data_IF_151439994123
#
_entry.id   IF_151439994123
#
_cell.length_a   1.000
_cell.length_b   1.000
_cell.length_c   1.000
_cell.angle_alpha   90.00
_cell.angle_beta   90.00
_cell.angle_gamma   90.00
#
_symmetry.space_group_name_H-M   'P 1'
#
loop_
_entity.id
_entity.type
_entity.pdbx_description
1 polymer ?
#
# COMPACT_ATOMS: atom_id res chain seq x y z
N UNK A 1 4.48 -12.78 0.96
CA UNK A 1 4.13 -12.73 2.13
C UNK A 1 5.34 -12.04 2.74
N UNK A 2 4.98 -11.09 3.79
CA UNK A 2 6.08 -10.24 4.75
C UNK A 2 5.93 -10.91 5.85
N UNK A 3 6.90 -11.18 6.75
CA UNK A 3 6.97 -12.07 7.61
C UNK A 3 7.92 -10.53 8.46
N UNK A 4 7.55 -10.78 9.69
CA UNK A 4 8.91 -9.86 10.12
C UNK A 4 8.90 -10.30 12.05
N UNK A 5 9.64 -10.67 12.75
CA UNK A 5 9.96 -11.52 13.77
C UNK A 5 10.85 -10.75 14.58
N UNK A 6 10.54 -10.80 15.99
CA UNK A 6 11.65 -10.45 17.17
C UNK A 6 11.96 -9.08 16.96
N UNK A 7 10.81 -8.16 16.26
CA UNK A 7 11.07 -6.90 16.28
C UNK A 7 11.04 -6.38 17.76
N UNK A 8 12.62 -5.36 18.40
CA UNK A 8 12.76 -5.19 19.72
C UNK A 8 13.15 -3.68 19.24
N UNK A 9 12.90 -2.56 19.52
CA UNK A 9 13.21 -1.06 19.56
C UNK A 9 13.09 -0.38 21.03
N UNK A 10 14.24 0.19 21.49
CA UNK A 10 13.98 1.16 22.41
C UNK A 10 14.77 2.54 22.03
N UNK A 11 14.05 3.51 22.67
CA UNK A 11 14.53 4.92 22.42
C UNK A 11 14.94 5.33 23.83
N UNK A 12 14.51 6.44 24.07
CA UNK A 12 14.31 7.14 25.45
C UNK A 12 13.20 5.72 26.44
N UNK A 13 12.20 5.39 25.93
CA UNK A 13 11.12 3.64 26.36
C UNK A 13 10.92 2.74 25.72
N UNK A 14 10.89 2.03 25.85
CA UNK A 14 10.33 0.88 24.90
C UNK A 14 9.92 0.92 23.76
N UNK A 15 9.82 0.97 22.92
CA UNK A 15 8.78 1.06 21.71
C UNK A 15 7.94 -0.54 21.43
N UNK A 16 8.46 -1.57 21.00
CA UNK A 16 8.34 -2.73 20.73
C UNK A 16 9.45 -3.59 21.54
N UNK A 17 9.19 -4.91 21.79
CA UNK A 17 9.28 -5.81 22.84
C UNK A 17 9.00 -7.03 22.17
N UNK A 18 10.53 -7.54 20.96
CA UNK A 18 9.88 -9.26 20.84
C UNK A 18 8.63 -9.07 20.09
N UNK A 19 7.93 -8.09 19.21
CA UNK A 19 6.54 -7.86 18.50
C UNK A 19 7.04 -8.73 17.27
N UNK A 20 6.08 -9.45 16.63
CA UNK A 20 5.87 -9.78 15.28
C UNK A 20 4.49 -9.72 14.20
N UNK A 21 5.02 -9.92 12.96
CA UNK A 21 3.71 -9.03 12.25
C UNK A 21 3.74 -10.21 11.08
N UNK A 22 2.45 -10.51 10.20
CA UNK A 22 2.58 -10.81 8.80
C UNK A 22 1.98 -10.11 8.09
N UNK A 23 1.98 -9.83 6.59
CA UNK A 23 1.25 -9.24 5.84
C UNK A 23 1.48 -10.08 4.65
N UNK A 24 -0.29 -10.34 4.41
CA UNK A 24 -0.67 -11.17 2.93
C UNK A 24 -0.39 -10.34 1.96
N UNK A 25 -0.23 -11.31 0.93
CA UNK A 25 -0.42 -10.75 -0.30
C UNK A 25 -1.70 -10.30 -0.78
N UNK A 26 -2.28 -9.29 -1.85
CA UNK A 26 -2.92 -8.92 -1.86
C UNK A 26 -4.35 -8.56 -1.12
N UNK A 27 -3.81 -8.20 -0.22
CA UNK A 27 -4.60 -7.84 0.81
C UNK A 27 -4.58 -6.40 1.78
N UNK A 28 -5.23 -5.85 2.47
CA UNK A 28 -5.13 -4.89 3.18
C UNK A 28 -5.19 -5.17 4.54
N UNK A 29 -4.00 -4.58 5.31
CA UNK A 29 -3.27 -5.16 6.69
C UNK A 29 -3.68 -3.66 7.32
N UNK A 30 -4.88 -3.23 8.01
CA UNK A 30 -4.63 -2.40 9.31
C UNK A 30 -3.97 -2.36 10.76
N UNK A 31 -3.71 -1.45 10.53
CA UNK A 31 -2.62 -1.32 12.11
C UNK A 31 -3.32 -0.31 12.99
N UNK A 32 -3.81 -0.25 13.78
CA UNK A 32 -4.43 0.75 14.78
C UNK A 32 -3.29 0.83 15.89
N UNK A 33 -3.79 1.95 16.72
CA UNK A 33 -3.20 2.43 17.76
C UNK A 33 -3.02 3.99 18.20
N UNK A 34 -2.93 4.04 19.28
CA UNK A 34 -2.83 5.91 19.78
C UNK A 34 -1.86 6.60 19.37
N UNK A 35 -1.84 7.88 19.06
CA UNK A 35 -0.57 8.13 19.10
C UNK A 35 0.46 8.41 19.65
N UNK A 36 1.56 7.75 19.12
CA UNK A 36 2.57 7.59 20.11
C UNK A 36 2.89 6.41 20.09
N UNK A 37 2.39 5.62 19.61
CA UNK A 37 2.26 4.06 20.12
C UNK A 37 3.36 3.32 19.40
N UNK A 38 4.10 3.72 18.34
CA UNK A 38 5.34 3.34 17.35
C UNK A 38 4.64 2.67 16.06
N UNK A 39 3.45 3.42 15.55
CA UNK A 39 2.86 2.72 14.11
C UNK A 39 3.65 3.46 13.30
N UNK A 40 4.47 4.83 13.31
CA UNK A 40 4.96 5.15 12.61
C UNK A 40 7.04 5.26 12.27
N UNK A 41 7.14 3.61 13.50
CA UNK A 41 8.01 3.18 13.92
C UNK A 41 8.26 2.11 12.98
N UNK A 42 7.29 1.26 13.02
CA UNK A 42 6.89 0.25 12.95
C UNK A 42 7.51 0.06 11.08
N UNK A 43 6.40 1.33 10.71
CA UNK A 43 6.57 1.56 8.67
C UNK A 43 7.68 2.09 8.39
N UNK A 44 8.60 2.46 9.30
CA UNK A 44 10.18 3.12 9.33
C UNK A 44 10.62 1.94 8.83
N UNK A 45 10.78 0.65 10.43
CA UNK A 45 11.20 -1.13 9.78
C UNK A 45 11.25 -1.34 8.45
N UNK A 46 9.73 -1.83 8.52
CA UNK A 46 9.21 -2.46 7.41
C UNK A 46 9.65 -1.42 5.80
N UNK A 47 9.61 0.31 5.85
CA UNK A 47 10.15 0.64 4.97
C UNK A 47 11.65 1.13 4.36
N UNK A 48 12.70 0.05 5.67
CA UNK A 48 13.68 -0.05 5.69
C UNK A 48 14.41 1.27 5.41
N UNK A 49 13.39 2.33 6.31
CA UNK A 49 14.15 3.81 6.76
C UNK A 49 15.31 3.81 7.77
N UNK A 50 14.70 2.62 8.77
CA UNK A 50 16.18 2.61 9.49
C UNK A 50 16.54 1.48 9.82
N UNK A 51 17.28 1.22 10.49
CA UNK A 51 18.67 0.03 10.60
C UNK A 51 17.40 -0.92 11.40
N UNK A 52 17.68 -2.22 10.24
CA UNK A 52 16.87 -3.33 10.90
C UNK A 52 17.00 -3.81 12.75
N UNK A 53 15.98 -3.72 13.31
CA UNK A 53 15.71 -3.80 14.92
C UNK A 53 14.85 -5.42 14.86
N UNK A 54 14.60 -6.33 13.36
CA UNK A 54 13.97 -7.79 13.88
C UNK A 54 14.73 -8.55 12.26
N UNK A 55 14.10 -9.78 12.18
CA UNK A 55 14.31 -10.38 11.40
C UNK A 55 12.86 -10.14 10.74
N UNK A 56 13.60 -9.77 9.12
CA UNK A 56 12.93 -9.56 8.22
C UNK A 56 13.12 -10.29 6.89
N UNK A 57 12.02 -11.11 6.43
CA UNK A 57 11.86 -11.62 5.35
C UNK A 57 10.49 -11.32 4.60
N UNK A 58 10.81 -11.08 3.49
CA UNK A 58 10.30 -10.78 1.97
C UNK A 58 10.01 -12.09 1.04
N UNK A 59 8.98 -12.27 0.60
CA UNK A 59 8.60 -14.12 -0.12
C UNK A 59 9.42 -14.85 0.22
N UNK A 60 9.79 -14.89 1.74
CA UNK A 60 10.25 -15.95 2.29
C UNK A 60 11.98 -15.84 2.52
N UNK A 61 12.42 -15.08 1.62
CA UNK A 61 14.27 -14.94 1.90
C UNK A 61 14.37 -13.10 2.54
N UNK A 62 15.55 -13.50 3.19
CA UNK A 62 15.79 -12.05 4.16
C UNK A 62 16.53 -11.07 3.57
N UNK A 63 16.49 -9.91 3.76
CA UNK A 63 16.95 -8.55 3.11
C UNK A 63 18.00 -8.72 2.84
N UNK A 64 18.82 -8.89 1.93
CA UNK A 64 20.06 -9.01 2.02
C UNK A 64 20.43 -7.20 1.34
N UNK A 65 20.13 -6.57 0.76
CA UNK A 65 20.23 -5.01 0.36
C UNK A 65 19.11 -4.46 1.15
N UNK A 66 19.06 -3.70 1.98
CA UNK A 66 18.23 -2.88 2.16
C UNK A 66 18.08 -1.34 1.31
N UNK A 67 18.48 -1.14 0.64
CA UNK A 67 18.95 0.36 -0.53
C UNK A 67 18.34 -0.11 -1.49
N UNK A 68 18.69 -1.23 -2.21
CA UNK A 68 17.61 -2.15 -3.40
C UNK A 68 16.62 -2.07 -3.21
N UNK A 69 16.13 -3.11 -2.10
CA UNK A 69 14.94 -3.32 -1.63
C UNK A 69 13.81 -2.47 -1.75
N UNK A 70 14.37 -1.01 -0.70
CA UNK A 70 13.73 0.33 -0.35
C UNK A 70 13.10 0.40 -1.54
N UNK A 71 14.32 0.84 -2.69
CA UNK A 71 14.11 1.05 -3.89
C UNK A 71 13.13 1.03 -4.97
N UNK A 72 13.24 -0.28 -5.14
CA UNK A 72 12.61 -1.41 -6.18
C UNK A 72 11.08 -1.82 -5.46
N UNK A 73 11.14 -2.11 -4.50
CA UNK A 73 10.26 -3.36 -3.54
C UNK A 73 9.10 -2.41 -2.81
N UNK A 74 9.30 -1.35 -2.01
CA UNK A 74 8.76 -0.62 -1.19
C UNK A 74 8.38 0.54 -1.71
N UNK A 75 6.77 0.89 -1.58
CA UNK A 75 5.88 1.67 -1.81
C UNK A 75 5.79 2.65 -0.42
N UNK A 76 6.09 3.83 -0.23
CA UNK A 76 5.89 4.64 1.14
C UNK A 76 5.12 6.09 1.28
N UNK A 77 3.73 6.03 1.65
CA UNK A 77 3.20 7.25 1.80
C UNK A 77 3.62 7.70 2.84
N UNK A 78 4.03 9.21 3.41
CA UNK A 78 3.96 9.68 4.57
C UNK A 78 3.20 10.37 4.79
N UNK A 79 2.47 10.70 5.94
CA UNK A 79 1.69 11.31 6.67
C UNK A 79 1.71 12.78 5.84
N UNK A 80 2.71 13.10 6.02
CA UNK A 80 3.06 14.52 4.51
C UNK A 80 3.27 14.65 3.02
N UNK A 81 2.52 14.72 2.32
CA UNK A 81 2.56 14.74 1.21
C UNK A 81 4.33 14.22 0.68
N UNK A 82 4.13 13.43 -0.26
CA UNK A 82 5.35 12.84 -0.52
C UNK A 82 5.68 13.63 -2.41
N UNK A 83 4.74 14.47 -2.72
CA UNK A 83 4.81 15.17 -3.96
C UNK A 83 5.62 16.59 -4.03
N UNK A 84 6.13 16.64 -5.13
CA UNK A 84 6.88 18.08 -5.21
C UNK A 84 6.00 19.31 -5.51
N UNK A 85 5.46 19.82 -5.02
CA UNK A 85 5.09 20.96 -5.16
C UNK A 85 4.79 22.09 -6.76
N UNK A 86 6.20 22.20 -6.61
CA UNK A 86 6.69 22.77 -8.14
C UNK A 86 6.68 22.18 -9.49
N UNK A 87 6.53 20.69 -9.16
CA UNK A 87 6.22 19.69 -10.37
C UNK A 87 4.73 19.85 -10.60
N UNK A 88 3.87 19.63 -11.93
CA UNK A 88 2.67 19.02 -12.16
C UNK A 88 2.86 17.63 -11.64
N UNK A 89 1.18 16.93 -11.56
CA UNK A 89 0.99 15.49 -10.99
C UNK A 89 1.79 14.47 -12.23
N UNK A 90 1.78 14.63 -13.73
CA UNK A 90 2.47 14.27 -14.83
C UNK A 90 3.98 14.19 -14.27
N UNK A 91 4.73 15.34 -14.05
CA UNK A 91 6.10 15.41 -13.69
C UNK A 91 6.55 14.76 -12.69
N UNK A 92 5.86 14.87 -11.51
CA UNK A 92 5.74 14.05 -10.13
C UNK A 92 5.95 12.25 -10.71
N UNK A 93 5.28 11.68 -11.36
CA UNK A 93 4.57 10.41 -12.04
C UNK A 93 6.21 9.80 -12.73
N UNK A 94 6.02 10.92 -13.47
CA UNK A 94 7.73 10.46 -13.98
C UNK A 94 9.31 10.61 -13.23
N UNK A 95 9.24 11.34 -12.46
CA UNK A 95 10.24 11.40 -11.54
C UNK A 95 10.42 10.24 -10.59
N UNK A 96 8.76 9.20 -10.26
CA UNK A 96 8.82 8.24 -9.55
C UNK A 96 9.77 6.90 -9.97
N UNK A 97 9.45 7.22 -11.56
CA UNK A 97 9.87 5.71 -12.77
C UNK A 97 11.84 6.25 -12.66
N UNK A 98 12.41 7.57 -12.36
CA UNK A 98 13.38 7.75 -12.55
C UNK A 98 14.30 7.39 -10.84
N UNK A 99 13.37 7.95 -9.56
CA UNK A 99 14.17 7.56 -8.68
C UNK A 99 13.73 5.90 -8.34
N UNK A 100 12.98 5.26 -8.75
CA UNK A 100 13.20 3.29 -9.09
C UNK A 100 14.38 2.79 -9.86
N UNK A 101 14.83 3.70 -10.79
CA UNK A 101 15.81 3.44 -11.45
C UNK A 101 14.93 2.15 -12.57
N UNK A 102 13.38 2.73 -13.47
CA UNK A 102 13.28 1.89 -13.93
C UNK A 102 12.70 3.06 -15.12
N UNK A 103 12.59 2.47 -16.22
CA UNK A 103 12.46 2.98 -17.46
C UNK A 103 10.76 3.50 -17.36
N UNK A 104 10.69 4.78 -18.10
CA UNK A 104 9.48 5.48 -18.17
C UNK A 104 8.15 4.55 -19.18
N UNK A 105 7.26 4.35 -18.59
CA UNK A 105 6.23 3.25 -18.79
C UNK A 105 5.13 4.45 -19.14
N UNK A 106 4.12 4.88 -20.24
CA UNK A 106 3.32 5.90 -20.48
C UNK A 106 2.09 4.75 -19.65
N UNK A 107 2.00 3.65 -20.58
CA UNK A 107 0.89 2.79 -20.39
C UNK A 107 0.26 2.58 -18.70
N UNK A 108 1.47 1.91 -18.16
CA UNK A 108 1.37 1.87 -16.92
C UNK A 108 1.10 2.89 -15.91
N UNK A 109 1.77 4.37 -16.10
CA UNK A 109 1.37 5.68 -15.28
C UNK A 109 -0.05 6.05 -16.10
N UNK A 110 -0.61 5.46 -16.99
CA UNK A 110 -2.24 5.75 -17.11
C UNK A 110 -3.08 5.00 -16.84
N UNK A 111 -2.63 3.43 -16.40
CA UNK A 111 -3.53 2.47 -15.75
C UNK A 111 -3.54 2.78 -14.04
N UNK A 112 -2.26 3.47 -13.66
CA UNK A 112 -2.20 3.67 -12.63
C UNK A 112 -3.57 4.75 -11.66
N UNK A 113 -3.11 6.27 -12.87
CA UNK A 113 -3.95 7.22 -12.85
C UNK A 113 -5.42 6.92 -12.63
N UNK A 114 -5.53 6.65 -13.98
CA UNK A 114 -7.46 5.63 -14.03
C UNK A 114 -7.83 4.97 -12.64
N UNK A 115 -7.07 3.74 -12.14
CA UNK A 115 -6.99 3.04 -11.13
C UNK A 115 -7.31 4.07 -10.03
N UNK A 116 -6.90 5.33 -9.65
CA UNK A 116 -7.05 6.10 -8.68
C UNK A 116 -7.82 7.35 -8.77
N UNK A 117 -8.21 7.09 -10.35
CA UNK A 117 -9.55 8.12 -10.85
C UNK A 117 -9.16 9.87 -10.66
N UNK A 118 -8.10 10.30 -11.10
CA UNK A 118 -6.89 11.12 -11.00
C UNK A 118 -6.10 11.73 -12.31
N UNK A 119 -6.77 10.55 -13.20
CA UNK A 119 -6.04 11.31 -14.82
C UNK A 119 -6.35 12.53 -15.33
N UNK A 120 -6.97 13.21 -15.24
CA UNK A 120 -8.19 14.66 -15.15
C UNK A 120 -6.76 15.63 -14.89
N UNK A 121 -6.12 15.04 -13.74
CA UNK A 121 -5.14 16.08 -12.91
C UNK A 121 -3.74 16.09 -13.53
N UNK A 122 -3.58 15.37 -14.62
CA UNK A 122 -2.11 15.63 -15.20
C UNK A 122 -0.94 16.77 -15.25
N UNK A 123 -1.93 17.88 -15.31
CA UNK A 123 -0.98 19.01 -15.61
C UNK A 123 -1.14 20.05 -14.91
N UNK A 124 -1.78 19.40 -13.52
CA UNK A 124 -2.07 20.00 -12.71
C UNK A 124 -1.21 19.93 -11.35
N UNK A 125 -0.26 21.12 -10.82
CA UNK A 125 0.58 20.55 -9.15
C UNK A 125 -0.15 20.81 -8.31
N UNK A 126 0.25 19.91 -7.21
CA UNK A 126 -0.68 19.19 -5.64
C UNK A 126 -0.96 20.48 -5.19
N UNK A 127 -0.22 21.16 -5.13
CA UNK A 127 -1.29 22.67 -4.42
C UNK A 127 -2.49 23.33 -5.12
N UNK A 128 -2.79 22.74 -6.49
CA UNK A 128 -3.93 23.19 -7.23
C UNK A 128 -5.29 21.85 -7.30
N UNK A 129 -5.20 20.86 -6.60
CA UNK A 129 -6.06 19.77 -6.46
C UNK A 129 -6.71 19.63 -5.42
N UNK A 130 -7.73 19.09 -4.61
CA UNK A 130 -8.07 18.63 -3.77
C UNK A 130 -7.51 17.83 -2.32
N UNK A 131 -7.66 17.48 -1.43
CA UNK A 131 -6.80 16.85 -0.66
C UNK A 131 -7.05 15.64 -1.06
N UNK A 132 -7.95 14.98 -1.30
CA UNK A 132 -8.54 13.90 -1.34
C UNK A 132 -7.72 13.37 -2.98
N UNK A 133 -8.18 14.26 -4.04
CA UNK A 133 -6.97 13.92 -5.04
C UNK A 133 -5.43 14.08 -4.92
N UNK A 134 -5.03 14.84 -3.96
CA UNK A 134 -3.49 14.70 -3.56
C UNK A 134 -3.17 13.55 -3.02
N UNK A 135 -3.89 12.93 -2.14
CA UNK A 135 -3.74 11.75 -1.25
C UNK A 135 -3.34 10.35 -2.52
N UNK A 136 -4.74 10.24 -3.40
CA UNK A 136 -4.56 9.55 -4.50
C UNK A 136 -3.52 9.60 -4.98
N UNK A 137 -2.87 10.93 -5.63
CA UNK A 137 -1.54 11.44 -6.43
C UNK A 137 -0.63 10.57 -5.58
N UNK A 138 -0.45 11.04 -4.11
CA UNK A 138 0.82 10.38 -3.54
C UNK A 138 0.62 8.84 -3.82
N UNK A 139 -0.49 8.36 -3.73
CA UNK A 139 -0.76 6.92 -3.55
C UNK A 139 0.15 6.12 -5.19
N UNK A 140 -0.57 6.51 -6.07
CA UNK A 140 -0.35 6.64 -7.49
C UNK A 140 1.10 7.02 -7.10
N UNK A 141 1.85 8.01 -7.12
CA UNK A 141 3.37 7.87 -7.14
C UNK A 141 4.25 7.03 -6.67
N UNK A 142 3.56 6.50 -5.36
CA UNK A 142 3.94 5.24 -4.77
C UNK A 142 4.11 3.99 -5.67
N UNK A 143 2.73 3.71 -6.29
CA UNK A 143 2.77 2.77 -7.08
C UNK A 143 3.60 2.57 -8.52
N UNK A 144 3.88 3.87 -8.65
CA UNK A 144 4.62 3.90 -10.02
C UNK A 144 6.23 2.43 -9.90
N UNK A 145 6.92 2.16 -9.28
CA UNK A 145 7.63 1.41 -9.22
C UNK A 145 7.42 0.38 -9.00
N UNK A 146 5.75 -0.28 -9.15
CA UNK A 146 5.41 -1.76 -8.75
C UNK A 146 6.03 -2.02 -7.26
N UNK A 147 5.47 -1.59 -6.61
CA UNK A 147 5.82 -2.22 -4.89
C UNK A 147 4.95 -3.55 -4.75
N UNK A 148 6.28 -4.49 -4.29
CA UNK A 148 5.44 -5.54 -3.28
C UNK A 148 5.14 -4.86 -1.97
N UNK A 149 5.19 -4.56 -1.16
CA UNK A 149 5.14 -3.82 -0.13
C UNK A 149 4.87 -1.69 -0.75
N UNK A 150 3.34 -1.59 0.00
CA UNK A 150 3.24 -0.31 -0.49
C UNK A 150 2.70 0.39 1.71
N UNK A 151 3.62 0.92 2.32
CA UNK A 151 3.02 1.72 3.39
C UNK A 151 2.40 2.42 3.20
N UNK A 152 1.55 3.11 4.19
CA UNK A 152 0.46 4.38 4.01
C UNK A 152 0.61 4.59 6.03
N UNK A 153 0.78 6.03 5.60
CA UNK A 153 0.79 6.57 7.53
C UNK A 153 0.13 7.71 7.48
N UNK A 154 -0.99 7.08 8.15
CA UNK A 154 -2.34 7.81 8.56
C UNK A 154 -2.87 8.54 6.94
N UNK A 155 -3.28 7.71 6.12
CA UNK A 155 -3.59 8.77 4.99
C UNK A 155 -5.15 8.92 4.51
N UNK A 156 -5.75 8.77 5.92
CA UNK A 156 -7.53 9.43 5.51
C UNK A 156 -7.65 10.39 6.38
N UNK A 157 -6.30 10.93 7.73
CA UNK A 157 -6.43 11.88 8.38
C UNK A 157 -6.73 13.30 8.06
N UNK A 158 -6.87 13.39 6.82
CA UNK A 158 -7.31 14.71 6.08
C UNK A 158 -8.57 14.69 5.35
N UNK A 159 -8.68 13.37 5.04
CA UNK A 159 -10.03 13.48 4.35
C UNK A 159 -11.82 13.28 5.46
N UNK A 160 -12.39 13.79 4.26
CA UNK A 160 -14.12 13.73 4.85
C UNK A 160 -14.25 12.66 4.53
N UNK A 161 -15.47 12.12 5.15
CA UNK A 161 -15.86 10.42 4.54
C UNK A 161 -15.96 9.80 3.50
N UNK A 162 -16.69 10.48 2.43
CA UNK A 162 -16.82 10.71 0.94
C UNK A 162 -15.33 10.05 0.85
N UNK A 163 -14.33 10.41 0.31
CA UNK A 163 -13.25 10.92 0.03
C UNK A 163 -12.46 9.37 1.03
N UNK A 164 -12.59 9.24 2.32
CA UNK A 164 -11.88 8.35 2.85
C UNK A 164 -12.40 7.29 2.42
N UNK A 165 -13.56 7.18 2.43
CA UNK A 165 -14.13 5.73 1.57
C UNK A 165 -13.39 5.06 0.23
N UNK A 166 -13.63 6.09 -0.77
CA UNK A 166 -13.10 6.37 -2.20
C UNK A 166 -11.84 5.87 -2.05
N UNK A 167 -11.02 6.42 -1.44
CA UNK A 167 -9.47 6.22 -1.14
C UNK A 167 -9.37 4.26 -1.12
N UNK A 168 -10.19 3.81 0.04
CA UNK A 168 -10.23 2.38 0.14
C UNK A 168 -11.14 1.83 -0.42
N UNK A 169 -11.83 2.18 -1.16
CA UNK A 169 -12.21 1.25 -2.75
C UNK A 169 -11.57 1.29 -3.59
N UNK A 170 -10.93 2.50 -3.93
CA UNK A 170 -9.73 2.18 -4.96
C UNK A 170 -8.19 1.55 -5.00
N UNK A 171 -8.31 1.30 -3.39
CA UNK A 171 -7.12 0.80 -3.36
C UNK A 171 -7.35 -0.77 -3.07
N UNK A 172 -8.62 -1.39 -2.97
CA UNK A 172 -8.97 -2.36 -2.63
C UNK A 172 -9.19 -3.14 -4.11
N UNK A 173 -9.93 -2.43 -4.93
CA UNK A 173 -10.09 -2.59 -6.38
C UNK A 173 -8.31 -2.84 -7.34
N UNK A 174 -7.46 -1.84 -6.70
CA UNK A 174 -5.98 -2.35 -6.94
C UNK A 174 -5.55 -3.47 -6.93
N UNK A 175 -5.41 -3.87 -5.30
CA UNK A 175 -5.06 -4.66 -5.24
C UNK A 175 -5.82 -6.22 -5.41
N UNK A 176 -6.74 -6.59 -5.51
CA UNK A 176 -7.15 -7.55 -6.92
C UNK A 176 -6.56 -7.45 -8.17
N UNK A 177 -6.15 -6.72 -8.68
CA UNK A 177 -5.44 -6.76 -9.65
C UNK A 177 -4.19 -6.64 -10.11
N UNK A 178 -3.31 -6.58 -9.03
CA UNK A 178 -1.66 -6.42 -8.53
C UNK A 178 -1.15 -7.01 -7.43
N UNK A 179 -0.05 -7.82 -7.18
CA UNK A 179 0.00 -8.79 -6.44
C UNK A 179 1.23 -7.52 -5.22
N UNK A 180 -0.05 -7.13 -4.25
CA UNK A 180 0.82 -5.82 -3.45
C UNK A 180 -0.03 -6.12 -2.30
N UNK A 181 1.19 -6.22 -0.74
CA UNK A 181 0.45 -6.03 0.09
C UNK A 181 0.73 -4.70 0.84
N UNK A 182 -0.33 -4.66 1.13
CA UNK A 182 -0.81 -2.81 1.79
C UNK A 182 -0.79 -2.81 2.80
N UNK A 183 0.13 -2.21 3.95
CA UNK A 183 0.09 -1.93 5.60
C UNK A 183 -0.06 -0.40 5.48
N UNK A 184 -1.45 -0.51 6.44
CA UNK A 184 -2.03 1.24 6.72
C UNK A 184 -2.26 1.11 8.09
N UNK A 185 -1.56 2.13 8.13
CA UNK A 185 -1.27 2.38 9.92
C UNK A 185 -1.99 3.57 10.41
N UNK A 186 -2.90 3.70 11.22
CA UNK A 186 -4.01 4.83 11.36
C UNK A 186 -4.68 4.53 12.65
N UNK A 187 -5.38 5.35 12.95
CA UNK A 187 -6.26 5.26 14.54
C UNK A 187 -7.77 5.85 13.87
N UNK A 188 -7.95 6.10 12.58
CA UNK A 188 -9.71 6.04 11.99
C UNK A 188 -9.76 5.20 11.51
N UNK A 189 -11.31 5.24 12.48
CA UNK A 189 -12.45 3.86 12.90
C UNK A 189 -12.58 3.76 11.54
N UNK A 190 -12.94 4.59 10.39
CA UNK A 190 -14.15 4.68 9.34
C UNK A 190 -12.97 3.80 7.97
N UNK A 191 -11.88 3.35 8.58
CA UNK A 191 -11.42 2.25 7.95
C UNK A 191 -11.34 1.06 8.02
N UNK A 192 -11.51 0.96 9.46
CA UNK A 192 -11.23 -0.34 10.02
C UNK A 192 -11.76 -1.68 9.83
N UNK A 193 -13.34 -1.53 9.35
CA UNK A 193 -14.11 -2.61 8.20
C UNK A 193 -13.48 -3.10 7.11
N UNK A 194 -12.73 -2.14 6.61
CA UNK A 194 -12.08 -2.48 5.18
C UNK A 194 -10.83 -3.83 5.11
N UNK A 195 -10.49 -3.71 6.49
CA UNK A 195 -9.18 -4.36 6.55
C UNK A 195 -9.77 -6.18 6.21
N UNK A 196 -8.45 -6.33 6.03
CA UNK A 196 -8.85 -8.24 5.39
C UNK A 196 -7.66 -8.64 6.80
N UNK A 197 -6.50 -8.05 7.15
CA UNK A 197 -6.58 -8.16 8.15
C UNK A 197 -5.77 -7.29 9.47
N UNK A 198 -6.60 -7.26 10.42
CA UNK A 198 -6.22 -6.08 11.34
C UNK A 198 -5.41 -6.37 12.94
N UNK A 199 -4.77 -5.66 13.26
CA UNK A 199 -3.50 -5.52 14.37
C UNK A 199 -3.96 -4.64 15.07
N UNK A 200 -3.69 -4.77 15.90
CA UNK A 200 -3.25 -3.70 17.23
C UNK A 200 -2.15 -3.28 18.22
N UNK A 201 -1.32 -2.28 18.43
CA UNK A 201 -0.24 -1.83 18.78
C UNK A 201 -0.86 -1.52 20.46
N UNK A 202 0.08 -2.95 21.54
CA UNK A 202 -0.53 -2.75 22.98
C UNK A 202 0.43 -3.56 23.50
N UNK A 203 0.82 -2.76 24.99
CA UNK A 203 2.21 -2.92 25.55
C UNK A 203 2.90 -3.31 25.13
N UNK A 204 3.32 -2.65 23.97
CA UNK A 204 4.76 -3.25 23.13
C UNK A 204 4.65 -4.18 21.98
N UNK A 205 3.71 -4.86 21.84
CA UNK A 205 3.63 -5.96 20.95
C UNK A 205 2.65 -5.70 20.00
N UNK A 206 2.45 -6.26 18.83
CA UNK A 206 1.41 -6.19 17.89
C UNK A 206 0.72 -7.46 17.71
N UNK A 207 -0.47 -6.96 18.34
CA UNK A 207 -2.00 -8.04 18.81
C UNK A 207 -2.57 -7.99 17.31
N UNK A 208 -2.99 -9.22 16.98
CA UNK A 208 -4.18 -9.11 15.98
C UNK A 208 -5.32 -8.76 16.48
N UNK A 209 -6.33 -8.58 15.86
CA UNK A 209 -7.84 -8.96 16.41
C UNK A 209 -8.53 -9.11 15.30
N UNK A 210 -7.89 -9.28 14.18
CA UNK A 210 -8.52 -10.42 12.90
C UNK A 210 -7.56 -10.76 11.99
N UNK A 211 -7.89 -12.10 11.69
CA UNK A 211 -6.55 -12.13 10.16
C UNK A 211 -7.52 -13.07 9.89
N UNK A 212 -7.60 -12.72 8.13
CA UNK A 212 -8.06 -13.20 7.30
C UNK A 212 -8.15 -15.01 7.00
N UNK A 213 -8.75 -15.67 6.94
CA UNK A 213 -8.35 -17.23 6.85
C UNK A 213 -7.85 -17.54 5.58
N UNK A 214 -7.00 -16.76 5.28
CA UNK A 214 -5.81 -17.93 4.51
C UNK A 214 -5.23 -18.93 5.24
N UNK A 215 -5.80 -20.10 5.18
CA UNK A 215 -5.24 -21.46 5.25
C UNK A 215 -3.59 -21.80 5.08
N UNK A 216 -3.05 -22.01 6.11
CA UNK A 216 -1.91 -22.08 5.42
C UNK A 216 -2.04 -23.62 4.70
N UNK A 217 -1.65 -23.78 3.44
CA UNK A 217 -1.36 -24.43 2.78
C UNK A 217 -0.08 -24.63 2.28
N UNK A 218 0.31 -25.49 3.14
CA UNK A 218 1.66 -26.06 3.63
C UNK A 218 2.00 -26.20 1.96
N UNK A 219 3.26 -25.72 1.70
CA UNK A 219 4.44 -25.91 0.76
C UNK A 219 4.11 -27.05 -0.18
N UNK A 220 3.20 -27.71 -0.98
CA UNK A 220 3.40 -28.50 -2.04
C UNK A 220 3.49 -27.82 -3.53
N UNK A 221 4.53 -28.03 -3.97
CA UNK A 221 4.89 -27.40 -5.34
C UNK A 221 4.02 -27.53 -6.11
N UNK A 222 2.65 -26.83 -6.22
CA UNK A 222 1.82 -26.57 -7.61
C UNK A 222 2.16 -25.86 -8.25
N UNK A 223 2.92 -26.23 -9.34
CA UNK A 223 2.99 -25.26 -10.81
C UNK A 223 1.64 -24.90 -11.46
N UNK A 224 1.28 -23.43 -10.80
CA UNK A 224 0.15 -23.51 -11.38
C UNK A 224 -0.10 -22.85 -13.08
N UNK A 225 -1.15 -23.48 -13.59
CA UNK A 225 -1.58 -23.03 -15.01
C UNK A 225 -1.83 -21.96 -14.97
N UNK A 226 -1.45 -21.03 -16.06
CA UNK A 226 -1.87 -19.54 -15.88
C UNK A 226 -3.71 -19.84 -16.20
N UNK A 227 -4.71 -19.21 -14.92
CA UNK A 227 -5.94 -19.25 -14.51
C UNK A 227 -6.24 -18.17 -15.74
N UNK A 228 -7.22 -18.33 -16.31
CA UNK A 228 -7.79 -17.28 -17.56
C UNK A 228 -8.56 -16.36 -17.30
N UNK A 229 -8.18 -15.29 -16.56
CA UNK A 229 -8.60 -14.02 -16.32
C UNK A 229 -9.77 -13.55 -16.53
N UNK A 230 -10.28 -13.93 -17.95
CA UNK A 230 -11.76 -13.14 -19.22
C UNK A 230 -12.55 -14.20 -18.29
N UNK A 231 -12.69 -14.90 -17.68
CA UNK A 231 -14.04 -15.26 -16.77
C UNK A 231 -14.23 -14.21 -15.99
N UNK A 232 -13.24 -14.08 -15.39
CA UNK A 232 -13.77 -13.07 -13.95
C UNK A 232 -14.01 -11.64 -14.10
N UNK A 233 -13.52 -11.25 -15.22
CA UNK A 233 -13.79 -9.91 -16.45
C UNK A 233 -15.41 -10.11 -16.77
N UNK A 234 -15.80 -11.26 -17.20
CA UNK A 234 -17.38 -11.06 -17.40
C UNK A 234 -18.55 -11.29 -16.27
N UNK A 235 -18.04 -11.64 -15.23
CA UNK A 235 -18.34 -11.79 -14.14
C UNK A 235 -19.30 -10.24 -13.42
N UNK A 236 -17.99 -9.58 -13.19
CA UNK A 236 -17.92 -8.06 -13.03
C UNK A 236 -18.97 -7.23 -13.46
N UNK A 237 -18.23 -7.04 -14.81
CA UNK A 237 -18.96 -5.88 -16.38
C UNK A 237 -20.37 -6.45 -16.46
N UNK A 238 -21.35 -7.33 -15.71
CA UNK A 238 -22.30 -7.83 -16.26
C UNK A 238 -22.97 -6.91 -14.52
N UNK A 239 -22.11 -6.64 -13.37
CA UNK A 239 -23.01 -5.92 -12.59
C UNK A 239 -22.71 -3.94 -12.26
N UNK A 240 -21.66 -3.81 -13.54
CA UNK A 240 -21.64 -2.19 -13.36
C UNK A 240 -22.36 -1.68 -14.84
N UNK A 241 -22.86 -2.75 -16.20
CA UNK A 241 -23.16 -2.08 -16.83
C UNK A 241 -24.61 -1.09 -16.60
N UNK A 242 -24.43 -0.21 -16.84
CA UNK A 242 -25.25 1.20 -17.58
C UNK A 242 -24.61 2.00 -18.36
N UNK A 243 -23.29 1.88 -18.03
CA UNK A 243 -22.25 3.22 -18.78
C UNK A 243 -21.20 2.56 -19.49
N UNK A 244 -20.99 1.95 -20.23
CA UNK A 244 -19.55 1.40 -20.97
C UNK A 244 -19.59 0.76 -22.42
N UNK A 245 -20.95 0.85 -22.53
CA UNK A 245 -20.71 0.01 -24.00
C UNK A 245 -20.74 0.96 -25.13
N UNK A 246 -20.35 2.15 -25.31
CA UNK A 246 -20.03 3.07 -26.22
C UNK A 246 -18.36 3.47 -26.63
N UNK A 247 -17.68 2.52 -26.19
CA UNK A 247 -16.13 2.21 -26.79
C UNK A 247 -15.37 1.40 -27.16
N UNK A 248 -16.14 0.09 -27.85
CA UNK A 248 -15.69 -1.01 -28.33
C UNK A 248 -16.84 -0.98 -29.89
N UNK A 249 -17.17 -0.22 -30.78
CA UNK A 249 -16.85 -0.54 -32.16
C UNK A 249 -15.96 0.38 -32.82
#
# INVERSE_FOLDING_TARGET
MIDIKHLSITFDRVIFDDASITLSNNSITIIKGKSGTGKTTLLNQLGLVAPLACDYLMEGHSIEDPLTTRKEKIGYVHQESTLFNNMTIRENMKFAFLLSGQEYNETRMNDILCSMKIEHLLNQTPDHVSGGERQRAAIAFALMKDPYLLLLDEPTASLDSINCKLLIELLSDYIHTHPVCVLIATHDKRIIDYADDLYEIQNHKIVPLKKSMIEELETTSVTRKPQNYLSYYKKHLIRSSKSYIYFLV
#
